data_IF_993616173244
#
_entry.id   IF_993616173244
#
_cell.length_a   1.000
_cell.length_b   1.000
_cell.length_c   1.000
_cell.angle_alpha   90.00
_cell.angle_beta   90.00
_cell.angle_gamma   90.00
#
_symmetry.space_group_name_H-M   'P 1'
#
loop_
_entity.id
_entity.type
_entity.pdbx_description
1 polymer ?
#
# COMPACT_ATOMS: atom_id res chain seq x y z
N UNK A 1 -2.54 14.63 9.85
CA UNK A 1 -1.20 13.60 9.64
C UNK A 1 0.00 14.20 8.90
N UNK A 2 1.19 14.46 9.55
CA UNK A 2 2.11 15.28 9.29
C UNK A 2 2.22 16.57 8.64
N UNK A 3 0.93 17.06 9.47
CA UNK A 3 0.73 18.58 9.19
C UNK A 3 -0.69 18.53 7.86
N UNK A 4 -0.96 16.96 7.37
CA UNK A 4 -2.12 17.28 6.24
C UNK A 4 -3.36 16.89 6.97
N UNK A 5 -4.68 17.48 6.60
CA UNK A 5 -5.96 16.93 6.90
C UNK A 5 -6.04 15.27 6.62
N UNK A 6 -6.52 14.34 7.18
CA UNK A 6 -7.18 13.14 6.44
C UNK A 6 -8.07 13.57 5.15
N UNK A 7 -7.99 12.52 4.69
CA UNK A 7 -9.19 12.64 3.28
C UNK A 7 -10.43 11.92 3.77
N UNK A 8 -11.42 11.80 3.12
CA UNK A 8 -12.79 11.16 3.44
C UNK A 8 -12.86 9.66 3.64
N UNK A 9 -12.16 9.19 4.34
CA UNK A 9 -11.85 7.69 4.99
C UNK A 9 -11.56 7.88 6.01
N UNK A 10 -12.94 6.72 6.83
CA UNK A 10 -12.42 6.69 8.13
C UNK A 10 -11.62 5.36 8.45
N UNK A 11 -10.39 5.94 9.21
CA UNK A 11 -9.66 4.48 9.32
C UNK A 11 -9.74 3.56 10.61
N UNK A 12 -10.84 3.96 11.46
CA UNK A 12 -11.32 2.63 12.64
C UNK A 12 -12.24 1.74 11.14
N UNK A 13 -12.93 1.85 10.49
CA UNK A 13 -13.48 1.31 9.17
C UNK A 13 -12.46 1.28 8.05
N UNK A 14 -11.52 0.74 8.41
CA UNK A 14 -10.62 0.75 7.48
C UNK A 14 -9.23 0.79 7.41
N UNK A 15 -8.83 -0.80 8.76
CA UNK A 15 -7.21 -0.36 9.29
C UNK A 15 -6.14 -0.65 8.19
N UNK A 16 -6.60 -0.58 7.09
CA UNK A 16 -5.46 -0.98 5.80
C UNK A 16 -5.25 1.01 5.60
N UNK A 17 -6.10 1.37 5.48
CA UNK A 17 -5.99 2.34 4.86
C UNK A 17 -5.28 3.28 5.99
N UNK A 18 -5.86 3.59 6.84
CA UNK A 18 -5.20 3.65 8.46
C UNK A 18 -3.33 3.80 8.31
N UNK A 19 -3.26 2.64 8.75
CA UNK A 19 -1.92 2.53 8.31
C UNK A 19 -0.95 3.42 6.80
N UNK A 20 -1.86 3.41 5.69
CA UNK A 20 -1.32 3.67 4.50
C UNK A 20 -1.31 5.28 5.26
N UNK A 21 -2.17 6.17 5.78
CA UNK A 21 -2.06 7.32 6.37
C UNK A 21 -1.00 7.66 7.05
N UNK A 22 -0.93 7.23 8.06
CA UNK A 22 0.53 7.19 9.03
C UNK A 22 1.30 7.25 8.32
N UNK A 23 1.59 6.76 7.56
CA UNK A 23 3.12 5.98 6.75
C UNK A 23 3.21 6.72 5.48
N UNK A 24 1.84 6.94 5.08
CA UNK A 24 2.69 8.22 3.63
C UNK A 24 3.10 9.38 3.72
N UNK A 25 3.99 9.41 2.91
CA UNK A 25 5.28 10.84 2.35
C UNK A 25 4.93 12.05 2.70
N UNK A 26 3.48 12.23 2.18
CA UNK A 26 2.89 13.25 2.14
C UNK A 26 1.91 14.02 3.13
N UNK A 27 1.24 13.08 4.26
CA UNK A 27 0.51 12.79 5.19
C UNK A 27 -0.78 12.29 4.73
N UNK A 28 -2.24 13.19 5.52
CA UNK A 28 -3.44 12.43 5.68
C UNK A 28 -3.81 11.94 4.29
N UNK A 29 -3.03 11.78 2.96
CA UNK A 29 -3.38 11.40 1.80
C UNK A 29 -3.85 10.19 1.18
N UNK A 30 -4.91 10.24 0.63
CA UNK A 30 -5.46 8.48 0.24
C UNK A 30 -5.09 7.74 -0.99
N UNK A 31 -4.35 8.58 -1.54
CA UNK A 31 -3.45 8.32 -2.74
C UNK A 31 -2.47 7.44 -2.62
N UNK A 32 -1.06 8.66 -1.73
CA UNK A 32 0.04 7.77 -1.40
C UNK A 32 0.00 7.51 -0.56
N UNK A 33 -0.79 6.78 0.66
CA UNK A 33 -1.60 6.08 1.40
C UNK A 33 -2.10 4.63 0.77
N UNK A 34 -1.77 4.52 -0.16
CA UNK A 34 -2.11 3.35 -1.56
C UNK A 34 -3.87 3.10 -1.09
N UNK A 35 -4.62 3.96 -0.82
CA UNK A 35 -5.71 3.82 -1.19
C UNK A 35 -6.64 2.64 -1.08
N UNK A 36 -5.83 2.10 -0.17
CA UNK A 36 -6.41 0.26 0.23
C UNK A 36 -7.67 0.18 0.87
N UNK A 37 -8.68 1.54 1.26
CA UNK A 37 -10.21 1.24 1.87
C UNK A 37 -10.89 0.84 -0.16
N UNK A 38 -10.06 0.74 -1.46
CA UNK A 38 -10.44 0.13 -1.87
C UNK A 38 -10.74 -1.31 -2.27
N UNK A 39 -9.86 -1.82 -1.29
CA UNK A 39 -9.71 -3.26 -0.94
C UNK A 39 -10.56 -3.75 0.36
N UNK A 40 -11.01 -2.25 0.56
CA UNK A 40 -11.27 -2.75 2.35
C UNK A 40 -12.79 -3.05 2.39
N UNK A 41 -13.35 -1.73 1.20
CA UNK A 41 -15.07 -1.51 1.19
C UNK A 41 -15.58 -1.05 0.45
N UNK A 42 -14.64 0.01 -0.79
CA UNK A 42 -15.58 0.29 -1.69
C UNK A 42 -15.46 -0.05 -2.53
N UNK A 43 -14.71 -1.17 -3.32
CA UNK A 43 -14.19 -1.96 -4.39
C UNK A 43 -14.77 -3.59 -3.88
N UNK A 44 -13.89 -4.17 -3.36
CA UNK A 44 -14.17 -5.21 -2.44
C UNK A 44 -14.41 -4.96 -0.94
N UNK A 45 -14.64 -6.65 -0.57
CA UNK A 45 -14.81 -6.51 0.86
C UNK A 45 -14.07 -7.37 1.73
N UNK A 46 -13.07 -7.30 1.71
CA UNK A 46 -11.76 -7.68 2.44
C UNK A 46 -11.76 -7.42 3.76
N UNK A 47 -11.74 -7.80 5.13
CA UNK A 47 -11.94 -7.91 6.07
C UNK A 47 -11.57 -6.35 6.58
N UNK A 48 -12.26 -5.03 6.72
CA UNK A 48 -11.45 -3.94 7.03
C UNK A 48 -10.67 -3.98 8.71
N UNK A 49 -11.33 -4.78 9.09
CA UNK A 49 -11.09 -4.58 10.93
C UNK A 49 -9.49 -5.63 11.22
N UNK A 50 -9.05 -5.94 10.35
CA UNK A 50 -8.34 -7.44 10.82
C UNK A 50 -6.65 -6.63 10.15
N UNK A 51 -5.63 -6.26 11.27
CA UNK A 51 -4.63 -6.11 10.69
C UNK A 51 -3.30 -7.32 9.76
N UNK A 52 -4.28 -8.27 9.67
CA UNK A 52 -3.59 -9.33 8.72
C UNK A 52 -3.55 -9.52 7.41
N UNK A 53 -2.22 -9.63 6.83
CA UNK A 53 -1.96 -8.99 5.11
C UNK A 53 -1.88 -7.10 5.22
N UNK A 54 -2.68 -6.64 5.90
CA UNK A 54 -2.61 -5.01 5.67
C UNK A 54 -1.59 -4.64 5.37
N UNK A 55 -0.42 -4.82 6.10
CA UNK A 55 0.87 -3.88 5.85
C UNK A 55 1.81 -4.48 4.63
N UNK A 56 1.79 -5.75 3.63
CA UNK A 56 1.92 -6.28 2.80
C UNK A 56 0.98 -5.29 1.46
N UNK A 57 -0.20 -5.48 1.66
CA UNK A 57 -0.97 -4.98 0.49
C UNK A 57 -1.01 -2.99 0.76
N UNK A 58 -0.77 -2.88 1.35
CA UNK A 58 -0.34 -1.42 1.60
C UNK A 58 1.31 -0.73 0.27
N UNK A 59 1.87 -1.50 1.11
CA UNK A 59 2.89 -1.26 0.44
C UNK A 59 2.87 -1.74 -1.13
N UNK A 60 2.09 -2.81 -1.77
CA UNK A 60 1.61 -2.80 -2.76
C UNK A 60 1.40 -1.90 -3.44
N UNK A 61 0.39 -1.58 -3.02
CA UNK A 61 -0.43 -0.59 -3.65
C UNK A 61 -0.11 0.73 -3.99
N UNK A 62 0.79 1.13 -2.79
CA UNK A 62 1.78 2.58 -2.91
C UNK A 62 2.79 2.57 -3.39
N UNK A 63 3.86 1.49 -3.64
CA UNK A 63 4.58 0.85 -4.67
C UNK A 63 3.95 1.11 -6.52
N UNK A 64 2.69 0.57 -6.46
CA UNK A 64 2.59 0.46 -7.87
C UNK A 64 1.49 1.96 -8.18
N UNK A 65 0.74 2.52 -7.30
CA UNK A 65 0.01 3.60 -7.49
C UNK A 65 1.38 4.92 -7.56
N UNK A 66 2.76 4.48 -7.01
CA UNK A 66 3.63 5.33 -7.08
C UNK A 66 4.62 5.31 -8.62
N UNK A 67 4.47 4.10 -8.73
CA UNK A 67 4.68 4.03 -10.41
C UNK A 67 4.01 4.33 -11.73
N UNK A 68 2.66 4.43 -11.58
CA UNK A 68 1.47 4.80 -12.39
C UNK A 68 1.68 6.34 -12.42
N UNK A 69 1.77 7.40 -10.89
CA UNK A 69 2.09 8.39 -11.24
C UNK A 69 2.94 9.23 -11.76
N UNK A 70 4.12 8.35 -11.56
CA UNK A 70 5.43 8.73 -12.16
C UNK A 70 5.52 8.43 -13.79
N UNK A 71 4.51 7.33 -14.00
CA UNK A 71 4.26 7.11 -15.88
C UNK A 71 3.50 8.28 -16.33
N UNK A 72 2.71 8.64 -15.40
CA UNK A 72 2.33 10.15 -15.88
C UNK A 72 0.40 10.32 -15.95
N UNK A 73 0.39 8.44 -15.70
CA UNK A 73 -1.06 8.34 -15.65
C UNK A 73 -2.06 8.34 -14.89
N UNK A 74 -3.25 8.59 -14.95
CA UNK A 74 -4.64 8.69 -14.22
C UNK A 74 -3.92 7.32 -13.06
N UNK A 75 -4.71 7.14 -12.03
CA UNK A 75 -4.44 6.40 -11.07
C UNK A 75 -5.31 4.99 -10.77
N UNK A 76 -6.70 5.63 -11.44
CA UNK A 76 -7.91 5.02 -11.72
C UNK A 76 -7.58 3.54 -12.34
N UNK A 77 -7.13 3.52 -13.44
CA UNK A 77 -6.55 2.18 -14.35
C UNK A 77 -6.18 1.67 -13.57
N UNK A 78 -5.17 1.68 -12.34
CA UNK A 78 -4.61 0.36 -11.36
C UNK A 78 -5.80 -0.54 -11.28
N UNK A 79 -6.93 -0.22 -10.80
CA UNK A 79 -8.42 -0.86 -10.05
C UNK A 79 -8.69 -1.97 -11.40
N UNK A 80 -8.52 -1.21 -12.57
CA UNK A 80 -8.72 -2.29 -13.67
C UNK A 80 -8.30 -3.82 -13.66
N UNK A 81 -6.96 -4.00 -12.44
CA UNK A 81 -6.39 -5.15 -11.88
C UNK A 81 -7.41 -6.04 -11.20
N UNK A 82 -8.67 -5.38 -10.53
CA UNK A 82 -9.55 -6.39 -10.23
C UNK A 82 -11.17 -7.04 -10.77
N UNK A 83 -11.00 -7.96 -10.99
CA UNK A 83 -11.72 -8.76 -12.11
C UNK A 83 -13.09 -8.06 -12.01
N UNK A 84 -13.80 -7.45 -12.84
CA UNK A 84 -15.38 -6.75 -12.78
C UNK A 84 -16.58 -7.34 -12.05
N UNK A 85 -16.26 -9.10 -12.03
CA UNK A 85 -17.21 -9.90 -11.47
C UNK A 85 -17.36 -10.05 -9.85
N UNK A 86 -15.75 -9.24 -9.24
CA UNK A 86 -15.26 -9.64 -7.84
C UNK A 86 -16.24 -8.10 -7.52
N UNK A 87 -16.93 -7.43 -8.60
CA UNK A 87 -17.40 -6.07 -7.96
C UNK A 87 -18.48 -6.13 -8.25
N UNK A 88 -19.26 -6.83 -9.35
CA UNK A 88 -20.88 -6.92 -9.79
C UNK A 88 -21.30 -7.61 -9.03
N UNK A 89 -20.80 -8.82 -8.48
CA UNK A 89 -21.25 -10.14 -7.67
C UNK A 89 -21.23 -10.03 -6.21
N UNK A 90 -20.85 -9.28 -5.30
CA UNK A 90 -20.38 -8.94 -4.19
C UNK A 90 -20.71 -10.37 -2.97
N UNK A 91 -22.30 -10.24 -3.45
CA UNK A 91 -22.94 -11.83 -2.29
C UNK A 91 -22.60 -13.01 -3.19
N UNK A 92 -22.02 -13.21 -4.47
CA UNK A 92 -21.27 -14.35 -4.69
C UNK A 92 -20.35 -15.34 -3.25
N UNK A 93 -20.63 -16.51 -3.20
CA UNK A 93 -19.73 -17.35 -2.67
C UNK A 93 -18.41 -17.46 -3.21
N UNK A 94 -18.41 -17.00 -4.29
CA UNK A 94 -16.68 -16.86 -5.01
C UNK A 94 -16.08 -15.65 -4.76
N UNK A 95 -16.68 -14.58 -4.73
CA UNK A 95 -15.99 -13.24 -4.18
C UNK A 95 -15.80 -13.29 -2.61
N UNK A 96 -17.22 -13.86 -1.67
CA UNK A 96 -16.91 -13.86 -0.93
C UNK A 96 -15.42 -14.73 -0.10
N UNK A 97 -14.95 -16.03 -0.63
CA UNK A 97 -13.96 -16.57 -0.55
C UNK A 97 -12.99 -15.57 -1.31
N UNK A 98 -12.79 -14.92 -2.20
CA UNK A 98 -11.81 -13.96 -2.68
C UNK A 98 -11.75 -12.81 -1.63
N UNK A 99 -12.55 -12.23 -1.20
CA UNK A 99 -12.30 -11.32 -0.28
C UNK A 99 -11.84 -12.29 0.98
N UNK A 100 -12.00 -12.98 1.87
CA UNK A 100 -11.45 -13.86 2.91
C UNK A 100 -10.01 -14.33 2.26
N UNK A 101 -9.65 -14.70 1.31
CA UNK A 101 -8.32 -14.86 1.18
C UNK A 101 -7.55 -13.25 1.47
N UNK A 102 -8.00 -12.58 0.67
CA UNK A 102 -7.31 -11.48 1.08
C UNK A 102 -6.30 -10.99 2.31
N UNK A 103 -6.58 -11.25 2.98
CA UNK A 103 -5.71 -10.68 4.82
C UNK A 103 -4.40 -12.18 4.57
N UNK A 104 -5.14 -13.33 4.29
CA UNK A 104 -4.25 -14.33 4.20
C UNK A 104 -2.81 -14.04 2.83
N UNK A 105 -3.03 -13.13 2.26
CA UNK A 105 -1.97 -12.88 1.07
C UNK A 105 -0.75 -12.27 1.47
N UNK A 106 -0.98 -12.08 2.75
CA UNK A 106 0.69 -10.96 3.33
C UNK A 106 1.69 -12.03 3.20
N UNK A 107 1.74 -13.18 3.40
CA UNK A 107 3.10 -14.23 3.20
C UNK A 107 3.58 -13.99 1.71
N UNK A 108 2.75 -14.08 0.69
CA UNK A 108 3.16 -14.11 -0.80
C UNK A 108 3.48 -12.78 -1.78
N UNK A 109 2.96 -11.99 -0.87
CA UNK A 109 2.99 -10.30 -0.96
C UNK A 109 4.03 -9.80 -0.71
N UNK A 110 4.56 -9.92 0.90
CA UNK A 110 5.93 -9.91 1.42
C UNK A 110 6.98 -10.32 0.61
N UNK A 111 6.88 -11.39 0.06
CA UNK A 111 8.30 -12.76 -0.44
C UNK A 111 8.08 -11.40 -2.56
N UNK A 112 6.81 -11.18 -3.06
CA UNK A 112 6.41 -10.47 -4.24
C UNK A 112 7.78 -8.54 -3.84
N UNK A 113 7.16 -8.39 -2.66
CA UNK A 113 8.06 -6.96 -2.53
C UNK A 113 9.59 -7.44 -2.41
N UNK A 114 9.88 -8.45 -1.46
CA UNK A 114 11.74 -8.15 -1.10
C UNK A 114 12.51 -8.66 -1.94
N UNK A 115 11.59 -9.65 -3.18
CA UNK A 115 12.31 -10.20 -4.48
C UNK A 115 12.45 -8.65 -5.70
N UNK A 116 14.12 -8.47 -6.11
CA UNK A 116 14.47 -8.17 -6.88
C UNK A 116 13.53 -8.10 -8.18
N UNK A 117 13.21 -6.96 -9.00
CA UNK A 117 11.73 -7.00 -10.10
C UNK A 117 12.42 -7.95 -11.12
N UNK A 118 13.80 -8.45 -11.19
CA UNK A 118 13.94 -9.15 -12.44
C UNK A 118 13.55 -10.82 -11.84
N UNK A 119 12.63 -11.38 -10.93
CA UNK A 119 12.02 -12.39 -10.25
C UNK A 119 10.81 -12.37 -10.69
N UNK A 120 10.03 -11.58 -11.37
CA UNK A 120 8.58 -11.13 -11.75
C UNK A 120 8.53 -10.71 -13.22
N UNK A 121 9.42 -11.27 -14.05
CA UNK A 121 9.30 -10.67 -15.81
C UNK A 121 7.94 -10.94 -16.43
N UNK A 122 6.75 -10.59 -15.96
CA UNK A 122 5.59 -10.82 -16.43
C UNK A 122 4.71 -9.81 -16.41
N UNK A 123 3.87 -9.82 -17.67
CA UNK A 123 2.84 -8.98 -18.00
C UNK A 123 1.37 -9.30 -17.61
N UNK A 124 0.54 -8.66 -16.54
CA UNK A 124 -0.60 -8.70 -16.19
C UNK A 124 -1.37 -8.60 -17.16
N UNK A 125 -2.36 -9.01 -17.64
CA UNK A 125 -3.74 -8.55 -18.71
C UNK A 125 -3.95 -7.77 -17.82
N UNK A 126 -4.48 -7.81 -17.06
CA UNK A 126 -5.77 -6.86 -16.21
C UNK A 126 -4.76 -5.22 -15.53
N UNK A 127 -3.55 -5.51 -15.89
CA UNK A 127 -2.23 -4.42 -15.57
C UNK A 127 -1.48 -3.73 -16.59
N UNK A 128 -2.55 -2.93 -17.98
CA UNK A 128 -2.36 -2.51 -18.96
C UNK A 128 -0.96 -1.46 -18.67
N UNK A 129 -0.66 -1.08 -17.95
CA UNK A 129 0.37 0.05 -17.67
C UNK A 129 1.97 -0.73 -17.88
N UNK A 130 1.75 -1.85 -17.56
CA UNK A 130 3.24 -2.65 -18.13
C UNK A 130 3.54 -2.72 -19.85
N UNK A 131 2.29 -3.10 -20.23
CA UNK A 131 2.53 -3.26 -21.87
C UNK A 131 2.15 -1.82 -22.07
N UNK A 132 1.33 -1.19 -22.16
CA UNK A 132 1.58 0.02 -22.50
C UNK A 132 2.78 1.17 -22.53
N UNK A 133 3.10 1.31 -21.45
CA UNK A 133 4.75 2.02 -21.02
C UNK A 133 5.88 1.08 -21.82
N UNK A 134 6.08 -0.17 -22.11
CA UNK A 134 6.75 -0.89 -22.73
C UNK A 134 6.60 -0.33 -24.33
N UNK A 135 5.63 -0.33 -25.20
CA UNK A 135 5.23 -0.18 -26.07
C UNK A 135 5.41 1.44 -26.83
N UNK A 136 5.25 2.22 -25.57
CA UNK A 136 5.43 4.08 -25.77
C UNK A 136 6.75 4.17 -25.28
N UNK A 137 7.61 3.43 -24.70
CA UNK A 137 9.50 4.04 -24.31
C UNK A 137 9.97 3.34 -24.68
N UNK A 138 9.64 2.08 -25.24
CA UNK A 138 10.56 0.54 -25.55
C UNK A 138 11.49 0.20 -24.20
N UNK A 139 11.28 0.64 -23.42
CA UNK A 139 11.26 0.10 -21.72
C UNK A 139 11.32 -1.31 -21.44
N UNK A 140 11.55 -2.18 -21.69
CA UNK A 140 10.86 -3.82 -20.59
C UNK A 140 10.55 -3.45 -19.49
N UNK A 141 9.03 -2.66 -19.20
CA UNK A 141 9.02 -2.39 -18.02
C UNK A 141 7.39 -3.76 -17.94
N UNK A 142 8.20 -4.80 -17.77
CA UNK A 142 7.15 -5.96 -16.44
C UNK A 142 6.97 -5.47 -14.90
N UNK A 143 5.91 -6.51 -14.36
CA UNK A 143 5.34 -6.30 -13.67
C UNK A 143 6.12 -5.85 -12.49
N UNK A 144 7.61 -6.59 -12.27
CA UNK A 144 8.48 -6.41 -10.70
C UNK A 144 9.28 -5.25 -11.09
N UNK A 145 9.28 -5.18 -12.68
CA UNK A 145 10.49 -3.62 -12.82
C UNK A 145 9.12 -2.49 -12.79
N UNK A 146 8.09 -2.54 -12.78
CA UNK A 146 7.38 -1.32 -12.10
C UNK A 146 6.71 -1.31 -10.56
N UNK A 147 6.73 -2.22 -10.24
CA UNK A 147 6.94 -2.36 -8.59
C UNK A 147 8.25 -2.03 -8.09
N UNK A 148 9.12 -1.86 -8.75
CA UNK A 148 10.97 -1.65 -8.47
C UNK A 148 10.57 0.09 -8.62
N UNK A 149 10.66 0.57 -9.56
CA UNK A 149 10.04 1.89 -9.50
C UNK A 149 9.27 2.74 -9.04
N UNK A 150 8.07 2.38 -8.52
CA UNK A 150 7.56 2.72 -7.06
C UNK A 150 7.88 2.20 -6.20
N UNK A 151 8.75 1.54 -5.58
CA UNK A 151 9.30 1.76 -4.57
C UNK A 151 10.31 2.32 -4.48
N UNK A 152 11.28 2.41 -5.09
CA UNK A 152 12.58 3.25 -5.61
C UNK A 152 12.09 4.66 -5.53
N UNK A 153 10.91 5.38 -5.88
CA UNK A 153 9.93 6.94 -5.60
C UNK A 153 9.85 7.17 -4.41
N UNK A 154 9.22 6.56 -4.06
CA UNK A 154 8.30 5.90 -2.32
C UNK A 154 9.44 5.85 -1.33
N UNK A 155 10.85 5.22 -1.43
CA UNK A 155 11.80 5.40 -0.79
C UNK A 155 12.62 6.66 -0.80
N UNK A 156 12.65 7.51 -2.13
CA UNK A 156 13.28 8.05 -2.34
C UNK A 156 12.73 9.66 -1.54
N UNK A 157 11.44 9.85 -1.25
CA UNK A 157 10.45 10.58 -0.77
C UNK A 157 10.81 10.60 0.63
N UNK A 158 10.85 9.25 1.28
CA UNK A 158 10.76 8.80 2.39
C UNK A 158 12.27 9.12 2.93
N UNK A 159 13.45 9.65 2.32
CA UNK A 159 14.95 9.91 2.64
C UNK A 159 14.83 11.43 2.50
N UNK A 160 14.29 12.00 1.58
CA UNK A 160 14.14 13.18 1.13
C UNK A 160 13.30 14.05 2.76
N UNK A 161 12.28 12.93 2.76
CA UNK A 161 11.84 13.66 4.58
C UNK A 161 12.44 13.44 5.52
N UNK A 162 13.24 12.19 5.78
CA UNK A 162 14.02 12.28 6.80
C UNK A 162 15.34 13.28 6.97
N UNK A 163 15.57 13.74 5.73
CA UNK A 163 16.68 14.79 5.42
C UNK A 163 16.20 16.18 6.06
N UNK A 164 14.53 16.13 5.86
CA UNK A 164 14.01 17.73 6.10
C UNK A 164 13.75 17.36 7.56
N UNK A 165 13.79 16.25 8.41
CA UNK A 165 14.05 16.58 9.93
C UNK A 165 12.74 15.63 9.95
N UNK A 166 11.84 15.11 8.86
CA UNK A 166 11.26 13.41 9.89
C UNK A 166 11.84 12.44 10.32
N UNK A 167 10.47 12.22 11.61
CA UNK A 167 11.44 11.59 12.33
C UNK A 167 9.51 10.32 12.04
N UNK A 168 10.10 8.76 13.13
CA UNK A 168 9.53 8.10 13.56
C UNK A 168 8.00 8.85 14.14
N UNK A 169 8.21 9.72 15.12
CA UNK A 169 6.89 10.30 15.45
C UNK A 169 5.69 10.59 14.97
N UNK A 170 6.39 11.14 13.63
CA UNK A 170 5.38 11.43 12.50
C UNK A 170 4.19 10.31 11.32
N UNK A 171 5.05 9.05 11.95
CA UNK A 171 4.49 7.67 11.63
C UNK A 171 2.87 7.96 12.34
N UNK A 172 2.34 8.72 12.14
CA UNK A 172 1.19 8.29 13.82
C UNK A 172 -0.05 8.55 12.89
N UNK A 173 -1.23 8.39 13.41
CA UNK A 173 -2.78 8.78 13.62
C UNK A 173 -2.87 9.62 14.90
N UNK A 174 -4.22 10.84 14.48
CA UNK A 174 -5.03 11.23 15.32
C UNK A 174 -5.08 10.11 16.55
N UNK A 175 -4.95 10.38 17.82
CA UNK A 175 -4.92 9.44 19.15
C UNK A 175 -7.05 9.18 19.25
N UNK A 176 -7.63 9.65 18.74
CA UNK A 176 -9.08 9.24 18.67
C UNK A 176 -8.98 8.26 17.55
N UNK A 177 -8.73 7.94 16.56
CA UNK A 177 -8.58 6.80 15.70
C UNK A 177 -8.00 5.78 15.89
N UNK A 178 -6.74 5.62 17.19
CA UNK A 178 -5.99 4.74 17.84
C UNK A 178 -6.41 4.09 19.01
N UNK A 179 -6.85 5.04 19.96
CA UNK A 179 -7.41 5.07 21.35
C UNK A 179 -9.08 4.86 21.31
N UNK A 180 -9.84 5.26 20.70
CA UNK A 180 -11.19 5.49 20.96
C UNK A 180 -11.77 4.68 19.44
N UNK A 181 -12.96 3.36 19.94
CA UNK A 181 -13.52 2.28 19.20
C UNK A 181 -14.78 3.50 18.28
N UNK A 182 -15.02 2.74 17.05
CA UNK A 182 -15.86 3.71 16.63
C UNK A 182 -17.16 3.74 16.40
N UNK A 183 -16.90 2.15 16.61
CA UNK A 183 -18.35 1.20 17.39
C UNK A 183 -18.34 0.94 19.08
N UNK A 184 -19.22 1.52 20.00
CA UNK A 184 -19.09 1.84 21.23
C UNK A 184 -18.81 0.10 21.57
N UNK A 185 -17.68 -0.16 22.26
CA UNK A 185 -17.77 -2.02 22.75
C UNK A 185 -16.84 -2.78 22.18
N UNK A 186 -17.06 -2.48 20.57
CA UNK A 186 -16.27 -3.18 19.88
C UNK A 186 -14.58 -2.97 19.12
N UNK A 187 -13.73 -3.56 20.23
CA UNK A 187 -12.61 -2.78 20.07
C UNK A 187 -11.56 -3.26 18.71
N UNK A 188 -12.28 -3.97 17.89
CA UNK A 188 -12.10 -3.79 16.41
C UNK A 188 -11.81 -2.75 15.77
N UNK A 189 -12.56 -1.73 15.94
CA UNK A 189 -13.27 -0.61 15.29
C UNK A 189 -12.24 0.46 16.07
N UNK A 190 -10.91 0.10 16.14
CA UNK A 190 -9.88 1.05 16.30
C UNK A 190 -8.87 0.48 15.30
N UNK A 191 -7.65 1.60 15.08
CA UNK A 191 -6.62 1.01 14.35
C UNK A 191 -5.65 0.56 15.33
N UNK A 192 -5.30 -0.64 15.37
CA UNK A 192 -4.23 -1.06 15.43
C UNK A 192 -3.04 -0.87 14.88
N UNK A 193 -2.75 0.27 15.12
CA UNK A 193 -1.17 1.14 14.52
C UNK A 193 0.31 0.25 14.97
N UNK A 194 0.63 0.28 16.03
CA UNK A 194 1.65 -0.15 16.47
C UNK A 194 2.25 -1.53 15.73
N UNK A 195 1.41 -2.45 16.05
CA UNK A 195 1.95 -3.91 15.41
C UNK A 195 1.85 -3.84 13.90
N UNK A 196 1.24 -3.09 13.56
CA UNK A 196 0.56 -2.68 11.65
C UNK A 196 2.04 -1.89 10.98
N UNK A 197 2.36 -0.85 11.85
CA UNK A 197 3.29 -0.58 11.40
C UNK A 197 5.07 -0.97 11.67
N UNK A 198 5.30 -1.75 12.73
CA UNK A 198 6.41 -2.28 12.84
C UNK A 198 6.78 -3.58 11.91
N UNK A 199 5.26 -4.06 11.10
CA UNK A 199 5.65 -5.37 9.94
C UNK A 199 5.62 -4.21 8.31
N UNK A 200 4.77 -3.28 8.84
CA UNK A 200 4.98 -2.74 7.12
C UNK A 200 6.66 -2.04 7.24
N UNK A 201 7.45 -1.98 8.54
CA UNK A 201 8.76 -1.48 8.49
C UNK A 201 9.17 -2.73 8.04
N UNK A 202 9.20 -3.74 8.34
CA UNK A 202 10.29 -5.18 8.21
C UNK A 202 9.81 -5.40 6.72
N UNK A 203 8.62 -5.41 6.12
CA UNK A 203 8.23 -5.67 4.64
C UNK A 203 8.93 -4.79 3.39
N UNK A 204 8.66 -3.87 4.31
CA UNK A 204 9.36 -2.33 3.44
C UNK A 204 10.88 -2.08 3.28
N UNK A 205 11.78 -2.77 4.07
CA UNK A 205 12.92 -3.12 4.43
C UNK A 205 13.66 -1.61 4.95
N UNK A 206 12.92 -1.58 6.10
CA UNK A 206 13.11 -0.59 6.74
C UNK A 206 13.60 -0.88 8.18
N UNK A 207 14.30 0.08 8.97
CA UNK A 207 14.79 -0.29 10.66
C UNK A 207 13.70 0.19 11.09
N UNK A 208 13.49 0.32 12.78
CA UNK A 208 12.89 0.32 13.76
C UNK A 208 12.51 1.82 13.82
N UNK A 209 13.09 2.74 13.04
CA UNK A 209 12.84 4.55 13.34
C UNK A 209 12.43 4.94 11.84
N UNK A 210 12.37 3.60 11.04
CA UNK A 210 11.49 3.61 9.72
C UNK A 210 12.52 4.59 8.76
N UNK A 211 13.73 4.38 8.54
CA UNK A 211 14.88 4.90 7.78
C UNK A 211 14.97 2.82 6.80
N UNK A 212 15.09 3.73 5.41
CA UNK A 212 15.41 2.78 4.31
C UNK A 212 16.91 2.20 4.71
N UNK A 213 16.83 0.50 4.80
CA UNK A 213 18.34 -0.01 5.52
C UNK A 213 19.08 -0.08 4.10
N UNK A 214 20.80 0.11 4.30
CA UNK A 214 21.67 0.18 3.57
C UNK A 214 21.38 -0.96 2.32
N UNK A 215 20.71 -2.25 2.58
CA UNK A 215 20.45 -3.07 1.33
C UNK A 215 19.51 -2.76 0.95
N UNK A 216 18.41 -2.53 1.42
CA UNK A 216 17.08 -1.76 0.28
C UNK A 216 17.64 -0.34 -0.48
N UNK A 217 18.35 0.86 0.16
CA UNK A 217 18.91 1.53 -0.49
C UNK A 217 19.60 1.03 -1.70
N UNK A 218 20.38 -0.03 -1.69
CA UNK A 218 21.66 -0.29 -2.74
C UNK A 218 20.30 -1.32 -3.85
N UNK A 219 19.46 -2.08 -3.08
CA UNK A 219 18.75 -2.80 -3.85
C UNK A 219 17.79 -1.90 -4.84
N UNK A 220 17.58 -0.74 -4.39
CA UNK A 220 16.81 0.20 -5.53
C UNK A 220 17.71 1.12 -5.60
N UNK A 221 18.90 1.57 -6.12
CA UNK A 221 19.70 2.18 -6.98
C UNK A 221 20.10 3.63 -6.17
N UNK A 222 19.98 3.85 -4.75
CA UNK A 222 19.29 5.08 -3.94
C UNK A 222 20.95 4.99 -2.77
N UNK A 223 21.97 4.40 -3.14
CA UNK A 223 22.92 4.19 -2.20
C UNK A 223 24.32 5.34 -2.80
#
# INVERSE_FOLDING_TARGET
VKGLELAAYEPRGAVGQGLGYATANRGGCHLNAGYLVFVEGLGLAANPYTPRGKAALTIVNQSLMEAISAAGNCLFPLFSAVPGWLISHPDSIVTKIANASLPLSGGLLSLFIKLPGKCAPVHLPLIPHTKALKMVTGVNIHLGALKDIGERGFNLERLFNLRMGMTLAQDGLPKRLTDEPQIPGDDRTRVKLGPMRAQYYKIRGWDAEGIPTARKKRQLGLA
#
